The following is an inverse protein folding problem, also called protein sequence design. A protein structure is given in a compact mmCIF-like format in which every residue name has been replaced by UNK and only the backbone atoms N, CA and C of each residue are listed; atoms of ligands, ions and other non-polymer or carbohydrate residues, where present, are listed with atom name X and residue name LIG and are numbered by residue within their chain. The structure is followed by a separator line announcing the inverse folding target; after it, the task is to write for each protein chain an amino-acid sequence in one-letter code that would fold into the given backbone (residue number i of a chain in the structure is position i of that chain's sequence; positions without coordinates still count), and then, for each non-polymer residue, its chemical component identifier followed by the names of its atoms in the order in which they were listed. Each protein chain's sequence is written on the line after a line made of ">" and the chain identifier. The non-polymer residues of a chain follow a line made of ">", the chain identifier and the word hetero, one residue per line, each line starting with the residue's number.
data_IF_190007392729
#
_entry.id   IF_190007392729
#
_cell.length_a   1.000
_cell.length_b   1.000
_cell.length_c   1.000
_cell.angle_alpha   90.00
_cell.angle_beta   90.00
_cell.angle_gamma   90.00
#
_symmetry.space_group_name_H-M   'P 1'
#
loop_
_entity.id
_entity.type
_entity.pdbx_description
1 polymer ?
#
# COMPACT_ATOMS: atom_id res chain seq x y z
N UNK A 1 17.06 -10.61 3.38
CA UNK A 1 16.18 -9.80 3.87
C UNK A 1 16.22 -8.28 3.98
N UNK A 2 17.52 -8.34 4.41
CA UNK A 2 18.12 -6.88 4.01
C UNK A 2 17.40 -6.18 3.07
N UNK A 3 17.05 -6.60 1.99
CA UNK A 3 17.19 -6.13 0.54
C UNK A 3 15.50 -5.67 0.43
N UNK A 4 14.67 -6.15 1.07
CA UNK A 4 13.04 -6.46 1.46
C UNK A 4 13.03 -5.57 2.40
N UNK A 5 13.56 -5.52 3.30
CA UNK A 5 13.46 -4.22 4.87
C UNK A 5 14.04 -2.79 4.03
N UNK A 6 15.07 -2.36 3.16
CA UNK A 6 14.93 -1.46 2.06
C UNK A 6 13.45 -1.73 1.37
N UNK A 7 13.20 -2.29 0.58
CA UNK A 7 12.23 -2.27 -0.45
C UNK A 7 11.06 -1.43 0.64
N UNK A 8 10.31 -2.27 1.48
CA UNK A 8 9.07 -2.10 2.44
C UNK A 8 9.46 -0.90 2.79
N UNK A 9 10.64 -0.07 3.12
CA UNK A 9 10.84 1.59 4.04
C UNK A 9 10.88 2.28 2.33
N UNK A 10 11.17 1.73 1.68
CA UNK A 10 10.54 2.66 0.31
C UNK A 10 9.15 3.11 -0.20
N UNK A 11 8.54 1.97 -0.10
CA UNK A 11 7.09 1.87 -0.12
C UNK A 11 6.61 2.58 0.88
N UNK A 12 6.79 2.80 2.23
CA UNK A 12 6.07 2.84 3.07
C UNK A 12 6.36 4.82 3.23
N UNK A 13 7.44 5.16 2.56
CA UNK A 13 8.13 6.08 2.63
C UNK A 13 7.11 7.00 1.31
N UNK A 14 6.72 6.37 0.14
CA UNK A 14 6.06 6.35 -0.52
C UNK A 14 4.72 6.54 -0.22
N UNK A 15 3.97 5.92 0.67
CA UNK A 15 3.02 6.12 1.09
C UNK A 15 2.62 7.36 1.95
N UNK A 16 3.65 7.60 2.86
CA UNK A 16 3.81 8.88 3.38
C UNK A 16 4.10 10.24 3.19
N UNK A 17 4.77 10.05 1.65
CA UNK A 17 4.87 11.33 0.94
C UNK A 17 3.43 11.75 0.08
N UNK A 18 2.83 10.49 -0.65
CA UNK A 18 1.73 10.80 -1.46
C UNK A 18 0.69 11.24 -0.44
N UNK A 19 0.08 10.66 0.91
CA UNK A 19 -0.77 11.06 1.88
C UNK A 19 -0.61 12.40 2.37
N UNK A 20 0.34 13.07 2.00
CA UNK A 20 0.61 14.00 2.49
C UNK A 20 0.87 15.08 1.40
N UNK A 21 0.60 14.85 0.20
CA UNK A 21 1.03 15.69 -0.89
C UNK A 21 -1.04 15.95 -1.46
N UNK A 22 -1.56 14.93 -0.85
CA UNK A 22 -3.04 14.52 -1.55
C UNK A 22 -3.76 15.38 -0.29
N UNK A 23 -3.51 15.47 0.76
CA UNK A 23 -3.73 16.35 1.92
C UNK A 23 -3.57 17.57 1.76
N UNK A 24 -2.49 18.05 1.53
CA UNK A 24 -2.48 19.46 0.74
C UNK A 24 -3.13 19.67 -0.04
N UNK A 25 -3.43 19.24 -1.38
CA UNK A 25 -4.64 19.97 -2.15
C UNK A 25 -5.54 19.49 -1.92
N UNK A 26 -6.07 18.57 -1.19
CA UNK A 26 -7.66 19.06 -0.93
C UNK A 26 -7.87 19.74 0.00
N UNK A 27 -6.85 20.44 0.60
CA UNK A 27 -7.21 21.62 1.87
C UNK A 27 -7.23 22.75 0.94
N UNK A 28 -6.64 22.66 -0.62
CA UNK A 28 -6.90 23.91 -0.66
C UNK A 28 -7.81 24.47 -1.74
N UNK A 29 -8.90 25.65 -1.36
CA UNK A 29 -9.41 26.29 -1.85
C UNK A 29 -10.41 26.48 -3.24
N UNK A 30 -9.34 26.62 -4.02
CA UNK A 30 -9.46 26.69 -5.39
C UNK A 30 -8.46 25.98 -5.79
N UNK A 31 -8.03 24.73 -6.24
CA UNK A 31 -7.02 24.18 -6.92
C UNK A 31 -7.35 24.42 -8.43
N UNK A 32 -6.70 24.73 -9.24
CA UNK A 32 -6.58 24.73 -10.96
C UNK A 32 -6.80 23.41 -11.65
N UNK A 33 -6.21 23.27 -12.57
CA UNK A 33 -6.55 21.73 -13.17
C UNK A 33 -5.04 20.84 -13.59
N UNK A 34 -4.17 21.98 -13.11
CA UNK A 34 -3.05 21.25 -13.25
C UNK A 34 -2.82 20.58 -11.49
N UNK A 35 -3.21 21.32 -10.72
CA UNK A 35 -3.40 20.38 -9.58
C UNK A 35 -4.81 19.38 -8.88
N UNK A 36 -5.95 19.62 -10.15
CA UNK A 36 -6.53 18.05 -10.19
C UNK A 36 -5.77 16.97 -10.05
N UNK A 37 -4.98 17.56 -11.78
CA UNK A 37 -4.46 16.47 -12.53
C UNK A 37 -3.05 16.03 -11.41
N UNK A 38 -2.82 16.48 -10.62
CA UNK A 38 -1.30 16.31 -10.15
C UNK A 38 -2.19 15.57 -8.64
N UNK A 39 -3.31 15.92 -8.64
CA UNK A 39 -4.17 15.12 -7.54
C UNK A 39 -4.40 13.79 -8.07
N UNK A 40 -5.32 13.74 -9.00
CA UNK A 40 -5.55 11.88 -9.42
C UNK A 40 -4.15 11.10 -9.74
N UNK A 41 -3.08 12.20 -10.00
CA UNK A 41 -1.74 10.85 -10.15
C UNK A 41 -1.60 11.04 -8.78
N UNK A 42 -1.24 11.58 -7.52
CA UNK A 42 -1.25 10.71 -6.27
C UNK A 42 -1.60 10.14 -5.79
N UNK A 43 -3.18 10.39 -5.99
CA UNK A 43 -3.94 9.45 -5.29
C UNK A 43 -3.84 7.84 -6.36
N UNK A 44 -3.41 7.68 -7.66
CA UNK A 44 -3.22 6.63 -8.09
C UNK A 44 -1.79 5.93 -7.54
N UNK A 45 -0.82 6.66 -7.65
CA UNK A 45 0.53 6.36 -6.89
C UNK A 45 0.34 6.01 -5.88
N UNK A 46 -0.59 6.36 -4.66
CA UNK A 46 -0.78 6.40 -3.16
C UNK A 46 -1.47 5.14 -3.31
N UNK A 47 -2.19 4.10 -4.25
CA UNK A 47 -2.89 3.01 -3.80
C UNK A 47 -1.68 1.69 -4.42
N UNK A 48 -1.10 2.57 -5.64
CA UNK A 48 0.18 1.60 -5.96
C UNK A 48 1.38 1.21 -4.74
N UNK A 49 2.05 2.32 -4.18
CA UNK A 49 2.73 2.18 -3.37
C UNK A 49 2.16 1.39 -1.46
N UNK A 50 0.95 1.81 -1.35
CA UNK A 50 0.51 0.79 -0.26
C UNK A 50 0.05 -0.84 -0.84
N UNK A 51 -0.18 -0.82 -2.21
CA UNK A 51 0.31 -2.65 -2.29
C UNK A 51 1.41 -3.22 -2.57
N UNK A 52 1.98 -2.11 -2.89
CA UNK A 52 3.62 -2.38 -3.20
C UNK A 52 4.15 -2.90 -1.89
N UNK A 53 3.78 -2.05 -0.82
CA UNK A 53 3.94 -2.49 0.45
C UNK A 53 3.87 -3.58 1.22
N UNK A 54 2.21 -3.84 1.10
CA UNK A 54 1.98 -5.20 1.04
C UNK A 54 2.86 -6.71 0.82
N UNK A 55 2.38 -6.48 -0.48
CA UNK A 55 3.26 -7.04 -1.45
C UNK A 55 4.76 -7.47 -0.91
N UNK A 56 5.78 -6.24 -0.56
CA UNK A 56 7.02 -7.08 0.21
C UNK A 56 6.92 -7.67 1.20
N UNK A 57 6.00 -7.33 2.59
CA UNK A 57 6.11 -7.80 3.50
C UNK A 57 5.26 -9.32 3.41
N UNK A 58 4.79 -9.43 1.91
CA UNK A 58 3.62 -10.87 2.06
C UNK A 58 5.01 -11.75 1.48
N UNK A 59 6.00 -11.14 0.88
CA UNK A 59 7.20 -12.08 0.42
C UNK A 59 7.93 -12.41 1.50
N UNK A 60 7.86 -11.78 2.11
CA UNK A 60 8.72 -12.02 3.54
C UNK A 60 8.06 -13.23 3.54
N UNK A 61 6.78 -12.78 4.18
CA UNK A 61 6.60 -13.88 4.82
C UNK A 61 6.06 -15.30 4.63
N UNK A 62 5.90 -15.46 3.09
CA UNK A 62 6.19 -16.82 2.10
C UNK A 62 7.85 -17.12 2.47
N UNK A 63 8.73 -16.74 2.20
CA UNK A 63 10.13 -16.99 2.33
C UNK A 63 11.15 -17.22 3.66
N UNK A 64 10.06 -16.57 4.69
CA UNK A 64 11.53 -16.89 6.00
C UNK A 64 10.33 -17.28 7.03
N UNK A 65 10.34 -18.87 6.87
CA UNK A 65 9.62 -19.98 7.72
C UNK A 65 8.76 -18.97 9.64
N UNK A 66 10.31 -18.48 9.93
CA UNK A 66 9.87 -18.06 11.35
C UNK A 66 8.73 -16.69 11.46
N UNK A 67 8.80 -16.53 10.57
CA UNK A 67 7.92 -15.01 10.22
C UNK A 67 6.69 -14.91 9.79
N UNK A 68 6.54 -16.39 9.04
CA UNK A 68 5.08 -16.26 8.33
C UNK A 68 4.04 -16.20 9.59
N UNK A 69 3.63 -17.19 10.34
CA UNK A 69 2.43 -16.52 11.22
C UNK A 69 1.67 -15.27 11.62
N UNK A 70 3.18 -14.69 12.41
CA UNK A 70 2.76 -12.67 12.49
C UNK A 70 2.59 -12.39 11.57
N UNK A 71 3.34 -12.36 10.04
CA UNK A 71 3.27 -11.15 8.89
C UNK A 71 1.89 -11.48 8.40
N UNK A 72 1.06 -12.96 8.12
CA UNK A 72 0.05 -12.97 7.37
C UNK A 72 -1.01 -12.84 8.18
N UNK A 73 -1.25 -12.50 9.81
CA UNK A 73 -1.87 -11.86 10.45
C UNK A 73 -1.86 -10.41 10.81
N UNK A 74 -0.73 -9.56 10.14
CA UNK A 74 -0.58 -8.41 10.05
C UNK A 74 -1.00 -7.78 8.94
N UNK A 75 -0.90 -8.74 7.59
CA UNK A 75 -1.55 -8.16 6.38
C UNK A 75 -2.89 -8.62 6.19
N UNK A 76 -3.47 -9.54 7.24
CA UNK A 76 -5.27 -9.92 7.13
C UNK A 76 -5.69 -8.17 8.17
N UNK A 77 -4.99 -8.10 8.99
CA UNK A 77 -5.44 -7.05 9.35
C UNK A 77 -5.83 -5.22 8.67
N UNK A 78 -4.53 -5.61 7.73
CA UNK A 78 -4.54 -4.24 7.02
C UNK A 78 -5.53 -4.36 5.81
N UNK A 79 -5.58 -5.67 5.36
CA UNK A 79 -6.35 -5.93 4.37
C UNK A 79 -7.50 -5.87 4.63
N UNK A 80 -8.33 -5.73 6.00
CA UNK A 80 -9.45 -5.72 6.48
C UNK A 80 -9.52 -4.05 6.72
N UNK A 81 -8.45 -3.24 6.76
CA UNK A 81 -8.81 -1.72 7.43
C UNK A 81 -8.71 -1.22 5.68
N UNK A 82 -8.29 -2.31 4.65
CA UNK A 82 -8.35 -1.24 3.41
C UNK A 82 -8.91 -2.46 2.31
N UNK A 83 -10.28 -2.43 2.56
CA UNK A 83 -10.97 -3.55 1.65
C UNK A 83 -11.01 -2.84 -0.07
N UNK A 84 -11.32 -1.56 -0.32
CA UNK A 84 -11.59 -1.15 -1.32
C UNK A 84 -9.66 -1.09 -2.39
N UNK A 85 -8.31 -1.40 -1.74
CA UNK A 85 -6.99 -0.88 -2.04
C UNK A 85 -6.72 -1.90 -3.21
N UNK A 86 -7.00 -3.30 -3.16
CA UNK A 86 -6.75 -3.81 -4.12
C UNK A 86 -7.45 -3.74 -5.63
N UNK A 87 -8.82 -3.39 -5.15
CA UNK A 87 -9.94 -3.04 -6.53
C UNK A 87 -9.45 -1.86 -7.21
N UNK A 88 -8.85 -0.66 -6.49
CA UNK A 88 -8.59 0.44 -6.77
C UNK A 88 -7.47 0.45 -7.86
N UNK A 89 -6.23 -0.46 -6.92
CA UNK A 89 -4.78 -0.41 -7.28
C UNK A 89 -4.90 -1.16 -8.74
N UNK A 90 -5.68 -2.49 -8.94
CA UNK A 90 -6.22 -3.40 -10.30
C UNK A 90 -6.10 -2.59 -11.12
N UNK A 91 -7.19 -1.91 -10.99
CA UNK A 91 -8.09 -0.83 -12.54
C UNK A 91 -6.57 0.44 -12.60
N UNK A 92 -6.22 1.03 -11.53
CA UNK A 92 -5.49 1.61 -11.60
C UNK A 92 -4.10 1.67 -12.84
N UNK A 93 -3.64 0.26 -12.15
CA UNK A 93 -2.27 -0.48 -13.24
C UNK A 93 -2.94 -0.29 -14.47
N UNK A 94 -3.98 -0.57 -14.63
CA UNK A 94 -4.76 -1.38 -15.89
C UNK A 94 -5.60 0.00 -16.60
N UNK A 95 -5.85 0.91 -16.49
CA UNK A 95 -6.46 2.02 -16.94
C UNK A 95 -6.72 1.92 -18.42
N UNK A 96 -6.00 2.16 -18.91
CA UNK A 96 -6.01 1.64 -20.42
C UNK A 96 -6.40 0.85 -21.34
N UNK A 97 -6.67 -0.58 -20.48
CA UNK A 97 -7.42 -1.46 -20.86
C UNK A 97 -8.93 -1.46 -20.85
N UNK A 98 -9.07 -0.59 -19.44
CA UNK A 98 -10.60 -0.79 -18.70
C UNK A 98 -11.60 0.82 -19.78
N UNK A 99 -10.61 1.57 -20.20
CA UNK A 99 -11.03 2.76 -20.97
C UNK A 99 -11.13 2.29 -22.61
N UNK A 100 -10.49 1.23 -22.97
CA UNK A 100 -10.90 0.09 -23.94
C UNK A 100 -11.79 -0.40 -23.93
N UNK A 101 -12.57 -0.97 -23.06
CA UNK A 101 -13.88 -1.74 -22.62
C UNK A 101 -12.70 -3.83 -22.78
N UNK A 102 -11.60 -3.41 -22.72
CA UNK A 102 -10.61 -4.43 -22.53
C UNK A 102 -10.30 -5.08 -20.88
N UNK A 103 -10.86 -4.55 -20.49
CA UNK A 103 -10.69 -4.76 -18.53
C UNK A 103 -11.21 -6.36 -18.28
N UNK A 104 -9.65 -6.35 -17.14
CA UNK A 104 -9.95 -7.91 -16.55
C UNK A 104 -11.51 -8.40 -15.52
N UNK A 105 -12.29 -7.29 -15.05
CA UNK A 105 -13.36 -7.06 -14.13
C UNK A 105 -14.27 -6.57 -15.16
N UNK A 106 -15.02 -7.56 -15.76
CA UNK A 106 -16.54 -7.35 -16.27
C UNK A 106 -17.43 -6.55 -15.48
N UNK A 107 -16.97 -6.42 -14.11
CA UNK A 107 -18.24 -5.52 -12.86
C UNK A 107 -17.67 -3.91 -13.07
N UNK A 108 -16.82 -3.84 -13.71
CA UNK A 108 -16.23 -2.42 -13.92
C UNK A 108 -16.42 -1.69 -15.27
N UNK A 109 -17.51 -0.85 -15.29
CA UNK A 109 -17.37 0.22 -16.51
C UNK A 109 -16.40 0.85 -16.99
N UNK A 110 -16.28 1.54 -18.22
CA UNK A 110 -15.66 2.58 -18.52
C UNK A 110 -15.95 4.08 -17.66
N UNK A 111 -17.81 3.81 -18.01
CA UNK A 111 -18.34 5.32 -16.96
C UNK A 111 -17.65 5.69 -15.90
N UNK A 112 -17.21 4.15 -15.10
CA UNK A 112 -16.56 4.26 -13.48
C UNK A 112 -15.39 4.67 -13.41
N UNK A 113 -14.77 4.25 -14.63
CA UNK A 113 -13.23 4.42 -14.62
C UNK A 113 -13.11 6.37 -15.17
N UNK A 114 -13.82 6.77 -15.79
CA UNK A 114 -13.77 8.20 -16.06
C UNK A 114 -14.22 9.15 -15.06
N UNK A 115 -14.57 8.52 -13.96
CA UNK A 115 -15.60 9.55 -12.57
C UNK A 115 -15.03 9.48 -11.32
N UNK A 116 -14.36 10.06 -10.57
CA UNK A 116 -13.96 10.42 -9.66
C UNK A 116 -14.24 11.34 -8.42
N UNK A 117 -14.34 11.25 -7.57
CA UNK A 117 -15.07 12.32 -6.33
C UNK A 117 -13.86 12.32 -5.09
N UNK A 118 -13.94 13.74 -4.50
CA UNK A 118 -13.20 13.98 -3.35
C UNK A 118 -14.31 14.08 -2.10
N UNK A 119 -14.18 13.38 -0.78
CA UNK A 119 -15.73 13.62 -0.19
C UNK A 119 -14.56 14.08 1.09
N UNK A 120 -15.25 14.53 2.57
CA UNK A 120 -14.14 14.21 4.09
C UNK A 120 -14.67 13.35 4.66
N UNK A 121 -13.85 13.04 5.59
CA UNK A 121 -13.97 11.81 6.34
C UNK A 121 -14.17 12.98 7.66
N UNK A 122 -14.44 12.18 8.63
CA UNK A 122 -14.96 12.49 9.63
C UNK A 122 -13.95 13.75 10.94
N UNK A 123 -13.15 13.54 10.77
CA UNK A 123 -11.86 13.72 11.24
C UNK A 123 -11.45 14.78 10.40
N UNK A 124 -12.20 15.13 9.29
CA UNK A 124 -11.31 16.81 8.33
C UNK A 124 -10.00 15.63 6.95
N UNK A 125 -9.89 14.76 7.24
CA UNK A 125 -9.30 13.96 5.99
C UNK A 125 -9.76 13.59 4.84
N UNK A 126 -8.94 13.35 3.37
CA UNK A 126 -9.74 13.48 2.13
C UNK A 126 -10.31 12.02 1.99
N UNK A 127 -11.37 11.77 2.00
CA UNK A 127 -11.71 10.37 1.07
C UNK A 127 -11.63 10.40 -0.58
N UNK A 128 -11.32 9.44 -1.24
CA UNK A 128 -11.42 9.29 -2.61
C UNK A 128 -12.45 8.54 -2.73
N UNK A 129 -13.46 8.71 -3.47
CA UNK A 129 -14.36 7.70 -4.10
C UNK A 129 -14.07 7.26 -5.76
N UNK A 130 -14.31 6.21 -5.47
CA UNK A 130 -13.54 5.77 -7.29
C UNK A 130 -14.11 4.52 -7.48
N UNK A 131 -14.93 4.44 -8.72
CA UNK A 131 -15.30 2.49 -8.67
C UNK A 131 -15.75 1.75 -7.86
N UNK A 132 -17.37 3.14 -7.66
CA UNK A 132 -18.30 2.66 -6.75
C UNK A 132 -17.81 2.50 -5.23
N UNK A 133 -16.65 2.74 -4.79
CA UNK A 133 -15.62 2.41 -3.50
C UNK A 133 -15.15 3.94 -2.89
N UNK A 134 -15.07 3.38 -1.95
CA UNK A 134 -14.45 5.15 -1.26
C UNK A 134 -13.06 4.24 -0.09
N UNK A 135 -12.27 5.01 -0.59
CA UNK A 135 -11.21 4.94 0.20
C UNK A 135 -10.22 6.42 1.42
N UNK A 136 -10.52 5.82 2.58
CA UNK A 136 -9.58 6.72 3.26
C UNK A 136 -8.85 7.26 3.31
N UNK A 137 -7.79 7.96 2.73
CA UNK A 137 -6.33 8.47 2.65
C UNK A 137 -5.81 8.50 3.96
N UNK A 138 -6.13 8.66 5.14
CA UNK A 138 -5.79 8.98 6.36
C UNK A 138 -5.49 7.23 6.89
N UNK A 139 -6.91 6.73 6.56
CA UNK A 139 -6.96 5.51 7.16
C UNK A 139 -6.00 4.92 6.49
N UNK A 140 -6.06 4.82 5.25
CA UNK A 140 -5.40 3.87 4.64
C UNK A 140 -3.63 4.54 4.58
N UNK A 141 -3.03 5.39 5.08
CA UNK A 141 -1.51 5.44 5.08
C UNK A 141 -1.59 5.35 7.12
N UNK A 142 -2.33 5.60 7.44
CA UNK A 142 -1.64 4.81 9.16
C UNK A 142 -1.91 3.32 8.83
N UNK A 143 -3.16 2.64 8.92
CA UNK A 143 -3.05 1.35 8.05
C UNK A 143 -1.33 0.31 8.08
N UNK A 144 -1.31 0.85 6.51
CA UNK A 144 0.10 1.00 6.13
C UNK A 144 1.05 1.36 6.94
N UNK A 145 1.67 2.57 7.96
CA UNK A 145 2.37 2.13 8.81
C UNK A 145 2.01 1.33 9.79
N UNK A 146 1.14 0.97 10.34
CA UNK A 146 0.90 0.33 11.41
C UNK A 146 1.68 -1.12 11.00
N UNK A 147 1.21 -1.49 9.51
CA UNK A 147 1.94 -3.00 9.01
C UNK A 147 3.65 -2.82 8.99
N UNK A 148 3.78 -1.71 8.25
CA UNK A 148 5.17 -1.25 8.21
C UNK A 148 6.25 -1.83 9.92
N UNK A 149 5.23 -1.01 10.83
CA UNK A 149 5.81 -0.89 11.82
C UNK A 149 5.97 -2.55 12.80
N UNK A 150 4.41 -2.82 12.36
CA UNK A 150 5.01 -4.24 12.79
C UNK A 150 5.72 -5.29 11.96
N UNK A 151 6.20 -5.18 11.18
CA UNK A 151 6.93 -5.71 10.06
C UNK A 151 8.25 -5.67 10.48
N UNK A 152 8.57 -4.45 10.61
CA UNK A 152 9.91 -4.31 11.28
C UNK A 152 10.05 -4.84 12.80
N UNK A 153 9.21 -4.83 13.88
CA UNK A 153 8.96 -5.34 15.23
C UNK A 153 9.89 -6.93 15.29
N UNK A 154 8.47 -7.28 14.25
CA UNK A 154 8.70 -9.17 14.23
C UNK A 154 10.20 -9.83 13.41
N UNK A 155 10.32 -8.57 12.72
CA UNK A 155 12.02 -8.79 11.70
C UNK A 155 13.24 -8.69 12.74
N UNK A 156 12.69 -7.72 13.68
CA UNK A 156 14.33 -7.25 14.50
C UNK A 156 13.98 -8.37 15.92
N UNK A 157 13.12 -8.85 16.32
CA UNK A 157 12.66 -9.93 16.80
C UNK A 157 13.05 -11.09 16.80
N UNK A 158 12.78 -11.52 15.25
CA UNK A 158 13.24 -13.12 14.67
C UNK A 158 14.88 -12.74 14.69
N UNK A 159 15.72 -11.97 14.09
CA UNK A 159 16.70 -11.67 14.16
C UNK A 159 17.87 -11.63 15.43
N UNK A 160 17.00 -11.03 16.51
CA UNK A 160 17.74 -11.46 18.32
C UNK A 160 17.44 -12.90 18.42
N UNK A 161 15.86 -13.55 17.88
CA UNK A 161 16.13 -15.27 18.07
C UNK A 161 16.73 -16.13 17.36
N UNK A 162 17.16 -15.51 16.22
CA UNK A 162 18.31 -17.03 15.70
C UNK A 162 19.33 -17.06 16.28
N UNK A 163 19.22 -18.22 16.29
CA UNK A 163 20.98 -18.79 16.89
C UNK A 163 22.04 -18.87 15.59
N UNK A 164 22.79 -17.82 16.32
CA UNK A 164 24.40 -17.83 15.74
C UNK A 164 24.61 -19.40 14.99
N UNK A 165 24.18 -18.76 13.24
CA UNK A 165 25.05 -20.60 12.55
C UNK A 165 26.39 -20.70 13.31
N UNK A 166 26.65 -21.38 13.72
CA UNK A 166 27.62 -22.02 14.25
C UNK A 166 28.58 -22.52 13.06
N UNK A 167 30.01 -21.26 12.91
CA UNK A 167 30.74 -21.80 12.25
C UNK A 167 31.12 -23.34 12.51
N UNK A 168 30.79 -23.87 11.63
CA UNK A 168 31.53 -25.82 11.97
C UNK A 168 32.65 -25.61 11.82
N UNK A 169 33.74 -25.68 12.41
CA UNK A 169 35.40 -25.39 12.55
C UNK A 169 35.52 -27.53 11.59
N UNK A 170 35.59 -27.61 10.54
CA UNK A 170 35.75 -28.67 10.05
C UNK A 170 37.55 -29.21 10.54
N UNK A 171 37.28 -29.78 11.04
CA UNK A 171 39.31 -30.35 11.65
C UNK A 171 39.58 -30.65 10.18
N UNK A 172 41.11 -30.10 9.84
CA UNK A 172 41.86 -30.53 9.03
C UNK A 172 42.68 -31.63 9.71
N UNK A 173 42.18 -32.90 9.07
CA UNK A 173 43.17 -34.05 9.03
C UNK A 173 44.58 -34.14 7.83
#
# INVERSE_FOLDING_TARGET
>A
MERLRTEATNWINAVSLQSGRIDRRFRKQYPDHVEIQALEIDLHFFVVAAVRLRRCIEQVSRRVPGLSGQLTTRLRSFDIETPSLLRLRNVSEHIDEYNLDEGHDDTVSRRQVQTWYLDTAGGGGAIWGWLGQRLDIEQTANAALSLYRGFLSDVDTWAGAAPAHTHETVPKE
#
